data_IF_406064075636
#
_entry.id   IF_406064075636
#
_cell.length_a   1.000
_cell.length_b   1.000
_cell.length_c   1.000
_cell.angle_alpha   90.00
_cell.angle_beta   90.00
_cell.angle_gamma   90.00
#
_symmetry.space_group_name_H-M   'P 1'
#
loop_
_entity.id
_entity.type
_entity.pdbx_description
1 polymer ?
#
# COMPACT_ATOMS: atom_id res chain seq x y z
N UNK A 1 -16.76 -16.70 -16.87
CA UNK A 1 -16.28 -14.81 -16.20
C UNK A 1 -15.67 -15.51 -14.97
N UNK A 2 -14.70 -15.42 -14.45
CA UNK A 2 -14.21 -15.73 -12.75
C UNK A 2 -14.62 -14.27 -12.40
N UNK A 3 -15.44 -14.06 -11.72
CA UNK A 3 -14.77 -12.69 -10.92
C UNK A 3 -14.27 -12.25 -10.11
N UNK A 4 -12.82 -11.81 -10.41
CA UNK A 4 -11.85 -11.61 -9.94
C UNK A 4 -12.30 -10.44 -8.61
N UNK A 5 -12.55 -11.42 -7.24
CA UNK A 5 -12.28 -10.23 -6.24
C UNK A 5 -11.65 -10.08 -5.52
N UNK A 6 -10.96 -8.80 -5.25
CA UNK A 6 -9.69 -8.86 -4.39
C UNK A 6 -10.65 -8.19 -3.23
N UNK A 7 -9.82 -9.05 -2.08
CA UNK A 7 -10.05 -8.54 -0.48
C UNK A 7 -10.00 -7.33 -0.41
N UNK A 8 -11.00 -6.53 0.21
CA UNK A 8 -11.05 -4.89 0.46
C UNK A 8 -11.00 -5.09 1.64
N UNK A 9 -9.34 -3.98 2.39
CA UNK A 9 -9.00 -3.83 4.19
C UNK A 9 -9.72 -2.90 4.24
N UNK A 10 -10.82 -2.85 5.25
CA UNK A 10 -11.70 -1.73 5.87
C UNK A 10 -11.32 -1.77 7.20
N UNK A 11 -10.19 -1.79 8.51
CA UNK A 11 -9.76 -1.57 9.42
C UNK A 11 -8.00 -1.70 9.62
N UNK A 12 -7.44 -0.95 10.30
CA UNK A 12 -6.55 -1.44 10.75
C UNK A 12 -6.14 -3.19 10.90
N UNK A 13 -6.90 -3.60 11.36
CA UNK A 13 -6.52 -5.26 11.70
C UNK A 13 -6.69 -6.01 10.40
N UNK A 14 -7.72 -6.10 9.70
CA UNK A 14 -7.41 -6.27 8.64
C UNK A 14 -6.20 -5.94 7.75
N UNK A 15 -5.54 -4.74 7.89
CA UNK A 15 -3.88 -5.10 7.10
C UNK A 15 -3.12 -5.07 7.92
N UNK A 16 -2.81 -5.40 9.24
CA UNK A 16 -2.15 -5.59 10.20
C UNK A 16 -2.07 -7.56 9.97
N UNK A 17 -3.76 -7.83 9.38
CA UNK A 17 -3.11 -9.23 8.99
C UNK A 17 -2.73 -9.95 7.56
N UNK A 18 -2.83 -9.37 7.12
CA UNK A 18 -1.85 -9.85 5.63
C UNK A 18 -0.37 -9.41 5.51
N UNK A 19 0.01 -8.65 6.64
CA UNK A 19 1.54 -8.64 7.00
C UNK A 19 2.52 -8.01 5.86
N UNK A 20 1.63 -6.65 4.91
CA UNK A 20 2.00 -5.81 4.27
C UNK A 20 3.03 -5.30 4.97
N UNK A 21 4.06 -4.81 3.78
CA UNK A 21 5.53 -4.11 4.12
C UNK A 21 6.52 -4.66 5.56
N UNK A 22 6.11 -6.33 5.92
CA UNK A 22 6.19 -6.78 7.08
C UNK A 22 6.72 -8.30 6.50
N UNK A 23 8.38 -9.30 7.03
CA UNK A 23 8.92 -7.71 8.01
C UNK A 23 9.91 -6.80 7.58
N UNK A 24 10.98 -6.12 8.38
CA UNK A 24 11.86 -5.42 8.03
C UNK A 24 12.62 -6.21 6.50
N UNK A 25 13.55 -5.66 6.04
CA UNK A 25 13.75 -4.48 5.69
C UNK A 25 12.77 -3.45 4.88
N UNK A 26 11.31 -4.60 4.80
CA UNK A 26 10.08 -3.80 3.63
C UNK A 26 10.17 -2.65 4.31
N UNK A 27 9.36 -1.62 3.02
CA UNK A 27 8.93 -0.46 3.16
C UNK A 27 7.59 -0.07 3.06
N UNK A 28 6.29 -1.08 2.97
CA UNK A 28 5.44 -0.88 2.38
C UNK A 28 4.80 0.00 3.58
N UNK A 29 4.69 -0.50 4.87
CA UNK A 29 4.13 0.49 5.86
C UNK A 29 4.33 1.86 5.68
N UNK A 30 5.47 2.30 5.62
CA UNK A 30 6.17 3.68 5.64
C UNK A 30 5.75 4.43 4.27
N UNK A 31 5.25 3.67 3.62
CA UNK A 31 5.15 3.65 1.86
C UNK A 31 3.59 4.16 1.99
N UNK A 32 2.79 3.47 2.49
CA UNK A 32 1.37 3.47 2.61
C UNK A 32 1.05 4.66 3.44
N UNK A 33 1.74 4.76 5.09
CA UNK A 33 1.46 6.10 5.74
C UNK A 33 1.44 7.44 4.87
N UNK A 34 2.67 7.43 4.23
CA UNK A 34 2.84 8.60 3.90
C UNK A 34 2.11 8.70 2.33
N UNK A 35 1.52 7.56 1.35
CA UNK A 35 0.40 8.09 0.62
C UNK A 35 -0.74 8.45 1.75
N UNK A 36 -1.12 7.74 2.37
CA UNK A 36 -2.11 8.13 2.91
C UNK A 36 -2.44 9.71 3.20
N UNK A 37 -1.05 9.68 3.93
CA UNK A 37 -0.86 11.05 4.51
C UNK A 37 -1.07 12.73 3.38
N UNK A 38 0.10 12.36 2.34
CA UNK A 38 0.05 13.25 1.59
C UNK A 38 0.20 13.11 -0.08
N UNK A 39 -0.18 11.77 -0.16
CA UNK A 39 -1.00 12.16 -1.83
C UNK A 39 -2.85 11.83 -1.81
N UNK A 40 -3.14 11.81 -0.55
CA UNK A 40 -4.97 11.47 -0.41
C UNK A 40 -5.54 12.50 0.46
N UNK A 41 -6.22 13.17 -0.41
CA UNK A 41 -7.26 14.23 0.53
C UNK A 41 -8.62 13.45 0.25
N UNK A 42 -9.71 13.55 1.59
CA UNK A 42 -10.29 13.13 1.26
C UNK A 42 -11.62 14.10 1.80
N UNK A 43 -11.98 14.21 0.73
CA UNK A 43 -13.28 15.49 0.61
C UNK A 43 -14.52 15.31 1.93
N UNK A 44 -15.72 16.50 1.95
CA UNK A 44 -16.44 16.28 2.62
C UNK A 44 -17.72 14.98 1.80
N UNK A 45 -17.49 14.56 0.70
CA UNK A 45 -18.39 14.14 0.20
C UNK A 45 -18.01 12.24 -0.09
N UNK A 46 -16.84 12.70 0.67
CA UNK A 46 -16.03 10.55 0.78
C UNK A 46 -15.09 10.59 -0.39
N UNK A 47 -15.04 11.36 -1.39
CA UNK A 47 -14.37 11.35 -2.46
C UNK A 47 -12.54 11.54 -2.01
N UNK A 48 -11.62 10.36 -2.85
CA UNK A 48 -10.31 10.29 -2.62
C UNK A 48 -9.44 10.78 -3.52
N UNK A 49 -9.43 12.24 -3.47
CA UNK A 49 -8.72 13.80 -3.75
C UNK A 49 -6.94 13.30 -3.77
N UNK A 50 -6.85 13.41 -5.38
CA UNK A 50 -5.61 13.41 -5.49
C UNK A 50 -4.42 14.43 -5.37
N UNK A 51 -3.28 14.56 -4.49
CA UNK A 51 -2.68 14.95 -4.24
C UNK A 51 -1.45 15.58 -5.39
N UNK A 52 -1.39 14.58 -5.37
CA UNK A 52 0.07 14.59 -6.19
C UNK A 52 -0.60 13.64 -7.84
N UNK A 53 -0.03 13.92 -9.09
CA UNK A 53 -0.55 14.04 -10.24
C UNK A 53 0.27 12.65 -10.34
N UNK A 54 -0.77 11.14 -10.81
CA UNK A 54 0.97 9.83 -11.03
C UNK A 54 0.70 10.43 -12.59
N UNK A 55 0.31 10.66 -13.43
CA UNK A 55 0.16 10.92 -14.65
C UNK A 55 2.12 11.70 -15.91
N UNK A 56 2.27 12.89 -14.42
CA UNK A 56 3.15 13.34 -14.38
C UNK A 56 4.63 12.74 -14.10
N UNK A 57 4.27 11.19 -13.63
CA UNK A 57 5.58 10.21 -12.60
C UNK A 57 5.98 10.93 -11.30
N UNK A 58 4.94 12.08 -10.52
CA UNK A 58 5.47 12.50 -9.34
C UNK A 58 5.58 11.55 -8.07
N UNK A 59 6.74 11.72 -7.50
CA UNK A 59 7.10 10.50 -6.53
C UNK A 59 7.59 9.38 -6.91
N UNK A 60 8.13 9.34 -8.66
CA UNK A 60 8.31 7.95 -9.03
C UNK A 60 6.74 6.68 -9.42
N UNK A 61 6.03 7.77 -9.46
CA UNK A 61 4.38 7.10 -10.30
C UNK A 61 5.20 6.67 -11.55
N UNK A 62 4.16 5.35 -12.06
CA UNK A 62 4.86 5.17 -13.07
C UNK A 62 3.47 4.69 -13.97
N UNK A 63 3.37 4.46 -15.12
CA UNK A 63 1.94 3.26 -15.83
C UNK A 63 1.95 2.15 -15.68
N UNK A 64 0.85 2.16 -14.80
CA UNK A 64 0.45 0.47 -14.80
C UNK A 64 -0.18 -0.52 -15.50
N UNK A 65 -0.08 -1.41 -16.53
CA UNK A 65 -1.18 -1.42 -18.03
C UNK A 65 -1.71 -2.70 -17.60
N UNK A 66 -1.75 -3.29 -16.03
CA UNK A 66 -2.26 -4.73 -15.29
C UNK A 66 -2.43 -5.80 -16.84
N UNK A 67 -1.40 -6.11 -17.26
CA UNK A 67 -1.57 -6.84 -18.38
C UNK A 67 -1.66 -8.39 -17.99
N UNK A 68 -1.28 -8.36 -16.88
CA UNK A 68 -1.25 -9.79 -15.87
C UNK A 68 -2.27 -9.96 -15.26
N UNK A 69 -3.82 -8.81 -15.37
CA UNK A 69 -4.57 -9.02 -14.47
C UNK A 69 -4.71 -9.54 -13.16
N UNK A 70 -3.83 -8.90 -12.81
CA UNK A 70 -3.72 -8.85 -11.07
C UNK A 70 -5.02 -7.83 -10.46
N UNK A 71 -5.50 -7.00 -11.12
CA UNK A 71 -6.42 -6.30 -10.26
C UNK A 71 -8.12 -5.90 -11.74
N UNK A 72 -8.81 -5.50 -10.98
CA UNK A 72 -10.09 -5.62 -11.80
C UNK A 72 -10.14 -4.28 -13.11
N UNK A 73 -10.64 -4.96 -14.06
CA UNK A 73 -11.12 -4.04 -15.64
C UNK A 73 -11.62 -2.86 -15.00
N UNK A 74 -11.12 -1.38 -15.40
CA UNK A 74 -11.56 -0.61 -15.64
C UNK A 74 -11.29 0.68 -16.62
N UNK A 75 -12.25 1.51 -16.73
CA UNK A 75 -12.03 2.44 -18.47
C UNK A 75 -11.02 3.44 -17.78
N UNK A 76 -10.64 3.69 -16.68
CA UNK A 76 -9.19 4.39 -15.88
C UNK A 76 -7.75 3.90 -15.88
N UNK A 77 -6.86 4.53 -16.13
CA UNK A 77 -5.90 4.35 -16.38
C UNK A 77 -4.95 3.71 -14.71
N UNK A 78 -4.22 3.04 -14.22
CA UNK A 78 -3.85 2.38 -13.27
C UNK A 78 -2.50 3.28 -13.38
N UNK A 79 -1.82 3.47 -12.06
CA UNK A 79 -0.51 4.07 -11.93
C UNK A 79 0.65 3.17 -10.58
N UNK A 80 1.80 3.16 -10.44
CA UNK A 80 2.14 2.53 -9.53
C UNK A 80 3.13 3.18 -9.10
N UNK A 81 3.42 3.18 -7.41
CA UNK A 81 4.50 3.78 -7.14
C UNK A 81 5.26 2.73 -5.58
N UNK A 82 6.29 2.75 -5.48
CA UNK A 82 6.85 2.69 -4.36
C UNK A 82 8.09 1.46 -5.24
N UNK A 83 8.75 1.52 -6.32
CA UNK A 83 9.76 1.33 -6.90
C UNK A 83 11.10 1.90 -6.30
N UNK A 84 11.51 1.60 -5.52
CA UNK A 84 12.58 2.20 -4.94
C UNK A 84 14.07 2.39 -5.80
N UNK A 85 13.89 1.29 -6.77
CA UNK A 85 15.15 1.63 -7.87
C UNK A 85 14.55 3.01 -8.61
N UNK A 86 13.91 3.14 -8.84
CA UNK A 86 13.31 4.80 -9.04
C UNK A 86 12.40 5.33 -8.23
N UNK A 87 12.99 5.73 -6.94
CA UNK A 87 11.89 6.08 -6.19
C UNK A 87 11.57 7.82 -6.28
N UNK A 88 11.84 8.37 -7.20
CA UNK A 88 11.94 9.91 -7.43
C UNK A 88 11.77 10.70 -6.28
N UNK A 89 10.87 11.24 -5.95
CA UNK A 89 11.05 12.31 -4.89
C UNK A 89 10.27 11.93 -3.64
N UNK A 90 9.95 10.31 -3.07
CA UNK A 90 9.63 9.45 -2.22
C UNK A 90 10.92 9.73 -0.49
N UNK A 91 9.51 10.19 0.82
CA UNK A 91 10.80 10.59 1.56
C UNK A 91 11.71 9.74 1.95
N UNK A 92 12.81 10.34 2.17
CA UNK A 92 13.86 9.08 3.02
C UNK A 92 13.41 7.90 3.82
N UNK A 93 12.37 8.88 4.85
CA UNK A 93 11.86 7.70 5.54
C UNK A 93 11.14 6.39 5.26
N UNK A 94 10.54 6.73 3.82
CA UNK A 94 10.06 5.26 2.64
C UNK A 94 11.29 4.69 2.60
N UNK A 95 12.53 5.44 1.90
CA UNK A 95 13.16 4.66 1.13
C UNK A 95 14.47 4.22 2.56
N UNK A 96 14.51 4.76 3.64
CA UNK A 96 15.91 4.14 4.49
C UNK A 96 16.64 3.02 4.53
N UNK A 97 15.71 2.20 4.41
CA UNK A 97 16.02 0.61 4.39
C UNK A 97 16.27 -0.10 3.23
N UNK A 98 16.10 0.51 1.96
CA UNK A 98 16.59 -0.09 0.87
C UNK A 98 17.97 -0.15 0.90
N UNK A 99 18.25 -1.34 0.36
CA UNK A 99 19.63 -2.21 0.30
C UNK A 99 20.95 -2.17 -1.05
N UNK A 100 19.23 -2.22 -2.19
CA UNK A 100 19.99 -1.95 -3.76
C UNK A 100 20.48 -3.74 -3.68
N UNK A 101 20.02 -4.57 -2.98
CA UNK A 101 20.55 -6.13 -3.15
C UNK A 101 18.90 -6.20 -3.85
N UNK A 102 19.40 -7.58 -4.34
CA UNK A 102 17.97 -8.34 -4.71
C UNK A 102 17.20 -8.88 -3.18
N UNK A 103 16.96 -8.63 -2.82
CA UNK A 103 16.19 -9.34 -1.30
C UNK A 103 14.47 -8.59 -1.02
N UNK A 104 14.11 -8.34 -0.36
CA UNK A 104 12.45 -7.92 0.11
C UNK A 104 12.36 -6.07 -0.17
N UNK A 105 13.64 -5.75 0.47
CA UNK A 105 13.43 -4.27 0.66
C UNK A 105 12.43 -3.13 -0.06
N UNK A 106 12.42 -4.23 -1.50
CA UNK A 106 11.62 -3.54 -2.78
C UNK A 106 10.70 -4.15 -3.11
N UNK A 107 10.01 -5.01 -2.27
CA UNK A 107 8.86 -5.36 -2.41
C UNK A 107 7.49 -4.61 -2.87
N UNK A 108 7.15 -3.69 -1.93
CA UNK A 108 5.86 -3.18 -1.96
C UNK A 108 5.93 -1.92 -2.71
N UNK A 109 4.28 -1.86 -2.78
CA UNK A 109 4.30 -1.27 -4.29
C UNK A 109 2.68 -0.66 -4.21
N UNK A 110 1.95 0.36 -4.37
CA UNK A 110 0.76 1.09 -4.28
C UNK A 110 0.33 0.93 -5.92
N UNK A 111 -0.46 0.77 -5.82
CA UNK A 111 -1.10 0.93 -7.40
C UNK A 111 -2.15 1.91 -7.24
N UNK A 112 -2.83 2.59 -8.04
CA UNK A 112 -4.08 3.43 -8.12
C UNK A 112 -4.85 3.53 -9.33
N UNK A 113 -5.84 3.83 -9.32
CA UNK A 113 -6.66 4.11 -10.86
C UNK A 113 -7.18 5.55 -10.40
N UNK A 114 -6.97 6.28 -11.53
CA UNK A 114 -6.43 7.61 -11.61
C UNK A 114 -7.50 8.33 -12.19
N UNK A 115 -8.46 9.09 -12.03
CA UNK A 115 -9.38 10.25 -12.71
C UNK A 115 -8.29 11.50 -13.08
N UNK A 116 -7.67 11.39 -14.37
CA UNK A 116 -6.99 12.79 -14.19
C UNK A 116 -7.90 14.01 -14.68
N UNK A 117 -9.11 13.83 -15.12
CA UNK A 117 -10.10 14.90 -15.20
C UNK A 117 -10.28 15.50 -13.98
N UNK A 118 -11.10 14.51 -12.86
CA UNK A 118 -11.61 15.09 -11.38
C UNK A 118 -10.55 15.01 -10.81
N UNK A 119 -9.03 14.79 -11.57
CA UNK A 119 -7.98 14.93 -10.40
C UNK A 119 -8.19 13.95 -9.25
N UNK A 120 -8.67 12.60 -9.07
CA UNK A 120 -9.06 11.50 -7.98
C UNK A 120 -8.90 10.15 -8.16
N UNK A 121 -8.27 9.58 -7.11
CA UNK A 121 -8.25 8.22 -6.78
C UNK A 121 -9.77 7.50 -6.98
N UNK A 122 -9.90 6.74 -8.04
CA UNK A 122 -11.42 5.33 -7.75
C UNK A 122 -10.42 4.56 -6.82
N UNK A 123 -9.71 4.13 -7.10
CA UNK A 123 -9.52 3.20 -6.36
C UNK A 123 -8.09 3.03 -5.44
N UNK A 124 -7.59 2.34 -4.62
CA UNK A 124 -6.29 2.62 -4.15
C UNK A 124 -5.95 0.87 -3.78
N UNK A 125 -5.09 0.13 -4.19
CA UNK A 125 -4.56 -1.10 -4.20
C UNK A 125 -3.15 -1.39 -3.21
N UNK A 126 -2.99 -1.89 -2.31
CA UNK A 126 -1.27 -2.21 -1.79
C UNK A 126 -1.06 -3.88 -2.32
N UNK A 127 -0.10 -3.93 -2.78
CA UNK A 127 0.59 -4.61 -3.38
C UNK A 127 2.01 -5.46 -3.43
N UNK A 128 2.84 -6.56 -3.14
CA UNK A 128 3.97 -6.67 -3.30
C UNK A 128 4.23 -7.66 -4.60
N UNK A 129 5.49 -7.55 -5.13
CA UNK A 129 6.19 -8.48 -5.78
C UNK A 129 6.27 -9.93 -5.09
N UNK A 130 6.14 -10.83 -5.96
CA UNK A 130 6.44 -12.38 -5.64
C UNK A 130 8.14 -12.75 -5.88
N UNK A 131 8.78 -12.08 -6.89
CA UNK A 131 9.93 -12.07 -7.34
C UNK A 131 10.39 -10.90 -7.99
N UNK A 132 11.58 -10.85 -8.49
CA UNK A 132 11.69 -9.38 -9.15
C UNK A 132 10.75 -8.57 -10.33
N UNK A 133 10.03 -9.49 -10.68
CA UNK A 133 9.24 -9.08 -11.76
C UNK A 133 7.86 -9.11 -11.86
N UNK A 134 7.05 -10.17 -11.06
CA UNK A 134 5.69 -10.39 -10.62
C UNK A 134 5.18 -10.10 -9.83
N UNK A 135 3.85 -9.46 -9.59
CA UNK A 135 3.03 -9.86 -8.76
C UNK A 135 2.56 -10.62 -7.77
N UNK A 136 2.54 -10.70 -6.54
CA UNK A 136 1.66 -11.32 -5.71
C UNK A 136 0.36 -11.17 -6.00
N UNK A 137 -0.37 -12.44 -7.00
CA UNK A 137 -2.20 -12.15 -6.38
C UNK A 137 -2.35 -12.29 -5.42
N UNK A 138 -2.23 -13.18 -4.38
CA UNK A 138 -2.73 -13.57 -3.18
C UNK A 138 -2.19 -12.30 -2.07
N UNK A 139 -1.53 -11.54 -2.52
CA UNK A 139 -1.01 -10.75 -1.23
C UNK A 139 -1.26 -9.07 -2.05
N UNK A 140 -2.53 -8.82 -3.21
CA UNK A 140 -2.76 -7.85 -3.44
C UNK A 140 -4.24 -7.46 -3.10
N UNK A 141 -4.68 -6.20 -2.10
CA UNK A 141 -5.54 -6.00 -1.73
C UNK A 141 -6.19 -4.44 -1.93
N UNK A 142 -7.47 -4.27 -2.03
CA UNK A 142 -8.22 -3.11 -2.20
C UNK A 142 -8.29 -2.24 -0.82
N UNK A 143 -7.65 -1.32 -0.76
CA UNK A 143 -7.96 -0.49 0.43
C UNK A 143 -9.45 0.89 0.69
N UNK A 144 -9.95 0.25 1.05
CA UNK A 144 -11.16 0.96 1.85
C UNK A 144 -11.12 2.44 2.09
N UNK A 145 -11.60 3.55 2.11
CA UNK A 145 -11.57 4.80 2.74
C UNK A 145 -11.77 4.81 4.00
N UNK A 146 -12.25 3.99 4.45
CA UNK A 146 -12.67 3.67 6.05
C UNK A 146 -10.91 3.31 6.34
N UNK A 147 -9.94 2.39 5.86
CA UNK A 147 -8.92 2.49 6.39
C UNK A 147 -7.91 3.55 6.49
N UNK A 148 -8.04 4.55 5.45
CA UNK A 148 -7.34 5.17 4.91
C UNK A 148 -7.82 6.54 5.76
N UNK A 149 -8.77 6.91 6.28
CA UNK A 149 -9.11 7.39 7.32
C UNK A 149 -8.72 7.04 8.37
N UNK A 150 -8.65 5.90 8.85
CA UNK A 150 -7.82 5.47 10.18
C UNK A 150 -6.50 5.67 10.48
N UNK A 151 -5.68 5.00 9.31
CA UNK A 151 -4.29 5.61 8.78
C UNK A 151 -4.37 7.09 9.04
N UNK A 152 -4.86 7.83 8.81
CA UNK A 152 -4.49 9.73 8.98
C UNK A 152 -5.38 9.83 10.09
N UNK A 153 -5.65 9.51 11.39
CA UNK A 153 -5.85 9.49 13.02
C UNK A 153 -4.02 9.09 13.54
N UNK A 154 -3.34 8.85 12.50
CA UNK A 154 -2.04 8.24 13.64
C UNK A 154 -0.63 8.79 13.09
N UNK A 155 -0.07 9.30 14.14
CA UNK A 155 1.79 9.42 13.35
C UNK A 155 2.03 8.19 12.91
N UNK A 156 3.40 8.02 12.25
CA UNK A 156 4.29 7.09 11.34
C UNK A 156 4.27 6.39 11.96
N UNK A 157 5.17 6.74 13.49
CA UNK A 157 5.48 5.74 14.43
C UNK A 157 4.59 5.01 15.11
N UNK A 158 3.29 5.45 15.37
CA UNK A 158 2.16 4.27 15.86
C UNK A 158 1.65 3.58 15.24
N UNK A 159 1.33 4.12 14.05
CA UNK A 159 1.05 3.09 12.50
C UNK A 159 2.11 1.67 12.95
N UNK A 160 2.91 2.66 12.54
CA UNK A 160 4.00 1.17 12.09
C UNK A 160 4.35 0.30 13.47
N UNK A 161 4.27 0.85 14.45
CA UNK A 161 3.82 0.06 16.26
C UNK A 161 2.82 -0.80 15.88
N UNK A 162 1.40 0.03 15.76
CA UNK A 162 0.17 -1.46 15.48
C UNK A 162 0.17 -2.27 14.68
N UNK A 163 1.26 -2.13 13.31
CA UNK A 163 1.15 -3.47 12.55
C UNK A 163 1.73 -4.28 12.46
N UNK A 164 2.90 -4.15 13.73
CA UNK A 164 3.66 -4.71 14.54
C UNK A 164 3.54 -6.34 15.29
N UNK A 165 2.72 -5.81 15.89
CA UNK A 165 1.94 -5.73 17.34
C UNK A 165 1.24 -6.84 17.67
N UNK A 166 1.82 -8.00 16.67
CA UNK A 166 1.64 -9.95 16.89
C UNK A 166 2.80 -10.69 17.27
N UNK A 167 3.70 -10.33 18.34
CA UNK A 167 4.65 -11.56 18.59
C UNK A 167 4.52 -12.21 20.15
N UNK A 168 3.71 -11.00 20.90
CA UNK A 168 3.64 -10.58 22.32
C UNK A 168 2.81 -11.22 23.17
N UNK A 169 1.45 -11.29 22.44
CA UNK A 169 0.17 -11.65 22.89
C UNK A 169 -0.24 -13.26 23.12
N UNK A 170 0.16 -13.59 22.14
CA UNK A 170 -0.41 -15.12 21.90
C UNK A 170 0.54 -16.25 22.31
N UNK A 171 2.14 -15.97 23.21
CA UNK A 171 2.41 -16.90 24.20
C UNK A 171 2.38 -16.66 25.91
N UNK A 172 2.15 -15.94 25.97
CA UNK A 172 1.91 -15.73 27.36
C UNK A 172 1.01 -16.14 28.22
N UNK A 173 -0.33 -16.44 27.30
CA UNK A 173 -1.32 -17.41 28.19
C UNK A 173 -0.77 -18.92 28.12
N UNK A 174 -0.05 -19.65 27.38
CA UNK A 174 0.20 -20.80 27.58
C UNK A 174 1.30 -21.32 28.72
N UNK A 175 1.56 -20.63 29.00
CA UNK A 175 2.29 -20.95 30.35
C UNK A 175 2.58 -20.23 31.95
N UNK A 176 0.92 -20.45 31.96
CA UNK A 176 0.31 -20.00 33.60
C UNK A 176 -0.56 -20.78 33.95
N UNK A 177 -0.93 -21.56 33.21
CA UNK A 177 -2.08 -23.14 33.44
C UNK A 177 -1.07 -24.26 33.72
N UNK A 178 -0.15 -24.59 34.79
CA UNK A 178 0.09 -25.60 35.40
C UNK A 178 -0.06 -25.90 36.84
#
# INVERSE_FOLDING_TARGET
>A
MVLFVLTTLNKLSDLRQTRFGQPPPRHGLSLLWWFAHDCVRIDSNGRMIAQSNPENGAFGFHRFYNGGTLLPYTNLPYYEVGNLHNAGLLPYYVTENYTGYSDSSNKDRIIVSFDSRLNRFDSIYVTQHSDQTNFDQNHTYDINIRLLKEIKTLNREHFCREMKNNQLHSLSWMYWEN
#
